data_IF_688503053980
#
_entry.id   IF_688503053980
#
_cell.length_a   1.000
_cell.length_b   1.000
_cell.length_c   1.000
_cell.angle_alpha   90.00
_cell.angle_beta   90.00
_cell.angle_gamma   90.00
#
_symmetry.space_group_name_H-M   'P 1'
#
loop_
_entity.id
_entity.type
_entity.pdbx_description
1 polymer ?
#
# COMPACT_ATOMS: atom_id res chain seq x y z
N UNK A 1 9.37 19.46 -14.48
CA UNK A 1 8.69 18.80 -14.98
C UNK A 1 9.10 17.36 -14.89
N UNK A 2 9.76 16.68 -16.07
CA UNK A 2 10.47 15.21 -15.74
C UNK A 2 11.67 15.37 -14.35
N UNK A 3 12.08 16.05 -14.02
CA UNK A 3 13.16 16.02 -13.13
C UNK A 3 12.18 16.11 -11.66
N UNK A 4 11.31 16.84 -11.35
CA UNK A 4 10.27 17.06 -10.49
C UNK A 4 9.69 15.76 -10.24
N UNK A 5 8.97 14.98 -11.33
CA UNK A 5 8.61 13.74 -11.14
C UNK A 5 9.36 13.00 -10.91
N UNK A 6 10.83 12.85 -11.18
CA UNK A 6 11.98 11.73 -11.04
C UNK A 6 12.13 11.72 -9.10
N UNK A 7 12.38 12.99 -8.64
CA UNK A 7 12.32 13.34 -7.71
C UNK A 7 11.01 12.88 -6.33
N UNK A 8 10.05 12.87 -6.82
CA UNK A 8 8.58 12.68 -6.28
C UNK A 8 8.08 10.74 -6.35
N UNK A 9 8.34 10.31 -7.37
CA UNK A 9 8.22 8.97 -7.65
C UNK A 9 9.01 7.65 -7.64
N UNK A 10 8.22 7.18 -6.27
CA UNK A 10 9.00 6.24 -5.69
C UNK A 10 8.90 4.56 -6.67
N UNK A 11 10.05 3.99 -6.54
CA UNK A 11 10.25 3.07 -7.42
C UNK A 11 9.62 1.84 -7.14
N UNK A 12 9.21 1.78 -5.63
CA UNK A 12 8.09 0.39 -5.44
C UNK A 12 6.40 0.94 -6.21
N UNK A 13 6.62 1.67 -6.41
CA UNK A 13 5.16 2.71 -6.92
C UNK A 13 4.82 2.47 -8.02
N UNK A 14 6.14 2.93 -9.06
CA UNK A 14 5.96 2.30 -10.55
C UNK A 14 6.05 0.95 -10.46
N UNK A 15 6.80 0.38 -9.94
CA UNK A 15 6.78 -1.48 -9.74
C UNK A 15 5.55 -1.87 -9.63
N UNK A 16 4.43 -1.79 -8.81
CA UNK A 16 2.97 -2.24 -8.45
C UNK A 16 2.47 -1.76 -9.79
N UNK A 17 2.38 -0.19 -10.38
CA UNK A 17 2.01 0.28 -11.20
C UNK A 17 1.98 -0.65 -12.45
N UNK A 18 3.11 -0.67 -12.96
CA UNK A 18 3.27 -2.10 -13.60
C UNK A 18 2.86 -3.48 -13.86
N UNK A 19 3.04 -3.71 -12.41
CA UNK A 19 2.26 -4.86 -12.55
C UNK A 19 0.70 -4.90 -12.50
N UNK A 20 0.36 -3.52 -12.55
CA UNK A 20 -1.64 -3.63 -12.32
C UNK A 20 -1.64 -3.25 -14.09
N UNK A 21 -1.05 -2.93 -14.41
CA UNK A 21 -0.84 -2.91 -16.17
C UNK A 21 -0.53 -4.18 -17.05
N UNK A 22 0.40 -4.47 -16.47
CA UNK A 22 0.57 -6.20 -17.08
C UNK A 22 -0.64 -7.00 -16.74
N UNK A 23 -1.11 -7.25 -15.51
CA UNK A 23 -2.51 -7.83 -15.24
C UNK A 23 -3.69 -7.58 -16.06
N UNK A 24 -3.72 -6.32 -15.86
CA UNK A 24 -4.82 -5.54 -16.82
C UNK A 24 -4.94 -5.75 -17.93
N UNK A 25 -3.93 -5.61 -18.35
CA UNK A 25 -3.95 -6.01 -20.15
C UNK A 25 -3.78 -7.66 -20.58
N UNK A 26 -4.11 -8.46 -19.89
CA UNK A 26 -4.31 -9.97 -19.74
C UNK A 26 -5.72 -10.00 -19.88
N UNK A 27 -6.23 -9.23 -18.35
CA UNK A 27 -7.78 -9.18 -18.23
C UNK A 27 -8.75 -8.41 -19.84
N UNK A 28 -7.97 -7.10 -19.88
CA UNK A 28 -8.24 -6.51 -21.01
C UNK A 28 -8.55 -7.61 -22.49
N UNK A 29 -7.70 -8.87 -22.72
CA UNK A 29 -7.56 -9.20 -23.84
C UNK A 29 -8.27 -10.34 -23.43
N UNK A 30 -8.76 -11.01 -22.43
CA UNK A 30 -9.60 -12.15 -21.96
C UNK A 30 -10.92 -12.38 -22.00
N UNK A 31 -11.25 -10.46 -21.74
CA UNK A 31 -12.87 -10.23 -21.22
C UNK A 31 -13.38 -9.81 -22.61
N UNK A 32 -15.03 -10.58 -22.35
CA UNK A 32 -16.32 -10.65 -23.06
C UNK A 32 -16.93 -9.00 -22.97
N UNK A 33 -16.34 -8.68 -22.46
CA UNK A 33 -16.29 -6.76 -22.65
C UNK A 33 -14.88 -6.06 -22.43
N UNK A 34 -14.43 -5.97 -23.33
CA UNK A 34 -12.46 -5.43 -23.10
C UNK A 34 -12.94 -3.71 -22.92
N UNK A 35 -13.75 -2.88 -23.10
CA UNK A 35 -13.60 -1.79 -22.36
C UNK A 35 -13.58 -1.69 -21.09
N UNK A 36 -15.39 -2.66 -20.76
CA UNK A 36 -15.25 -2.31 -19.32
C UNK A 36 -14.25 -3.03 -18.31
N UNK A 37 -13.74 -3.84 -18.90
CA UNK A 37 -12.14 -3.96 -18.46
C UNK A 37 -11.20 -3.65 -18.50
N UNK A 38 -10.82 -2.47 -19.66
CA UNK A 38 -10.12 -1.26 -19.62
C UNK A 38 -10.71 -0.05 -18.05
N UNK A 39 -11.58 0.09 -18.19
CA UNK A 39 -12.76 0.99 -17.14
C UNK A 39 -11.88 0.82 -15.67
N UNK A 40 -11.93 -0.53 -15.34
CA UNK A 40 -11.80 -1.60 -14.25
C UNK A 40 -10.29 -1.46 -14.11
N UNK A 41 -9.08 -1.52 -15.05
CA UNK A 41 -7.91 -1.01 -14.95
C UNK A 41 -7.98 0.37 -14.68
N UNK A 42 -8.33 1.44 -15.30
CA UNK A 42 -7.86 2.63 -14.68
C UNK A 42 -8.33 2.91 -13.24
N UNK A 43 -9.80 2.81 -12.57
CA UNK A 43 -10.30 2.45 -11.80
C UNK A 43 -9.05 1.76 -10.73
N UNK A 44 -8.91 0.77 -11.02
CA UNK A 44 -7.90 0.35 -10.27
C UNK A 44 -6.38 0.89 -9.82
N UNK A 45 -6.06 1.66 -11.08
CA UNK A 45 -4.61 2.32 -10.91
C UNK A 45 -4.71 3.86 -10.10
N UNK A 46 -6.22 4.34 -10.31
CA UNK A 46 -6.25 5.73 -9.39
C UNK A 46 -6.20 5.24 -8.04
N UNK A 47 -7.09 3.83 -7.96
CA UNK A 47 -7.23 3.70 -6.13
C UNK A 47 -5.77 3.32 -5.50
N UNK A 48 -5.37 2.90 -6.22
CA UNK A 48 -3.54 2.66 -6.00
C UNK A 48 -2.68 3.78 -5.73
N UNK A 49 -3.02 4.75 -6.27
CA UNK A 49 -2.24 6.11 -6.21
C UNK A 49 -2.27 6.51 -4.79
N UNK A 50 -3.63 6.11 -3.68
CA UNK A 50 -3.77 6.85 -2.33
C UNK A 50 -3.02 5.46 -1.40
N UNK A 51 -2.74 4.51 -1.86
CA UNK A 51 -2.48 3.53 -1.24
C UNK A 51 -1.20 3.48 -0.25
N UNK A 52 -0.68 2.97 0.49
CA UNK A 52 0.80 2.83 1.05
C UNK A 52 1.63 2.09 0.27
N UNK A 53 3.07 1.89 0.18
CA UNK A 53 3.52 0.71 -0.52
C UNK A 53 3.73 -0.25 0.61
N UNK A 54 3.91 -1.36 0.29
CA UNK A 54 4.30 -2.94 0.92
C UNK A 54 5.05 -2.63 2.44
N UNK A 55 5.96 -1.86 1.94
CA UNK A 55 7.00 -1.61 2.95
C UNK A 55 6.51 -0.60 3.77
N UNK A 56 5.73 0.25 3.28
CA UNK A 56 5.16 1.49 4.16
C UNK A 56 3.63 0.76 5.06
N UNK A 57 3.01 -0.45 4.51
CA UNK A 57 1.95 -0.87 5.02
C UNK A 57 2.39 -1.92 6.33
N UNK A 58 3.92 -2.71 6.21
CA UNK A 58 4.46 -3.45 6.83
C UNK A 58 4.36 -2.87 8.29
N UNK A 59 5.39 -1.55 7.99
CA UNK A 59 6.13 -1.00 9.07
C UNK A 59 4.85 -0.14 9.89
N UNK A 60 3.15 0.29 9.07
CA UNK A 60 2.35 0.58 9.75
C UNK A 60 1.77 -0.11 10.78
N UNK A 61 1.55 -2.07 10.53
CA UNK A 61 0.84 -2.95 11.19
C UNK A 61 2.17 -3.30 11.82
N UNK A 62 3.37 -2.99 12.09
CA UNK A 62 4.55 -2.93 13.08
C UNK A 62 4.12 -2.00 13.88
N UNK A 63 3.86 -0.87 14.00
CA UNK A 63 3.52 0.36 14.76
C UNK A 63 2.37 0.07 15.46
N UNK A 64 1.06 -0.03 14.45
CA UNK A 64 0.21 -0.43 15.23
C UNK A 64 0.01 -1.93 16.24
N UNK A 65 0.83 -2.41 15.76
CA UNK A 65 1.21 -3.73 16.51
C UNK A 65 1.57 -3.52 18.29
N UNK A 66 2.68 -2.26 18.18
CA UNK A 66 3.35 -1.96 19.11
C UNK A 66 2.45 -1.12 20.09
N UNK A 67 1.25 -0.70 19.69
CA UNK A 67 0.30 0.63 20.26
C UNK A 67 -0.60 -0.32 20.81
N UNK A 68 -0.80 -1.40 20.66
CA UNK A 68 -1.33 -2.68 21.25
C UNK A 68 -0.77 -3.06 22.49
N UNK A 69 0.30 -3.28 22.30
CA UNK A 69 1.40 -3.83 23.23
C UNK A 69 1.63 -2.67 24.75
N UNK A 70 0.04 -2.28 25.73
CA UNK A 70 0.36 -1.52 26.20
C UNK A 70 1.19 -1.46 27.57
N UNK A 71 1.69 -0.70 27.92
CA UNK A 71 2.89 -0.80 28.65
C UNK A 71 2.17 -1.81 29.72
N UNK A 72 3.50 -2.79 29.94
CA UNK A 72 2.97 -3.87 31.00
C UNK A 72 2.97 -2.57 32.75
N UNK A 73 2.04 -2.46 33.14
CA UNK A 73 1.48 -1.47 34.14
C UNK A 73 2.77 -2.51 35.45
N UNK A 74 3.91 -1.99 35.33
CA UNK A 74 5.00 -2.06 36.37
C UNK A 74 4.44 -2.44 38.12
N UNK A 75 3.92 -3.32 38.47
CA UNK A 75 3.61 -3.65 40.01
C UNK A 75 4.26 -2.37 40.79
N UNK A 76 3.08 -1.74 41.74
CA UNK A 76 4.32 -0.71 42.30
C UNK A 76 4.56 -1.12 43.22
N UNK A 77 5.71 -1.50 43.48
CA UNK A 77 6.26 -1.80 45.10
C UNK A 77 5.77 -1.17 45.96
N UNK A 78 4.90 -2.28 46.77
CA UNK A 78 4.11 -2.00 48.16
C UNK A 78 5.46 -1.82 49.19
N UNK A 79 5.40 -0.61 49.66
CA UNK A 79 6.50 -0.26 50.98
C UNK A 79 6.05 -0.83 51.65
N UNK A 80 7.24 -1.67 52.07
CA UNK A 80 7.73 -2.74 53.14
C UNK A 80 7.65 -1.91 54.06
N UNK A 81 6.80 -1.99 54.81
CA UNK A 81 6.64 -1.71 56.43
C UNK A 81 7.94 -2.22 57.44
#
# INVERSE_FOLDING_TARGET
>A
RGLDFSQKLSIPVLSRNWQILLKGLQEVNKAARPIQAAEMVLIRLTHTADLPTLDEALKNLHKKKHLLQLPKITPIKKPTM
#
